data_IF_822134335551
#
_entry.id   IF_822134335551
#
_cell.length_a   1.000
_cell.length_b   1.000
_cell.length_c   1.000
_cell.angle_alpha   90.00
_cell.angle_beta   90.00
_cell.angle_gamma   90.00
#
_symmetry.space_group_name_H-M   'P 1'
#
loop_
_entity.id
_entity.type
_entity.pdbx_description
1 polymer ?
#
# COMPACT_ATOMS: atom_id res chain seq x y z
N UNK A 1 3.66 3.74 -11.98
CA UNK A 1 3.10 2.69 -11.13
C UNK A 1 2.66 1.72 -12.26
N UNK A 2 3.38 0.50 -11.18
CA UNK A 2 2.46 -0.96 -11.77
C UNK A 2 1.76 -1.46 -11.30
N UNK A 3 0.53 -2.01 -12.32
CA UNK A 3 -0.82 -3.19 -11.46
C UNK A 3 0.05 -4.53 -11.72
N UNK A 4 0.19 -5.32 -10.43
CA UNK A 4 1.09 -6.48 -10.71
C UNK A 4 -0.53 -7.47 -10.07
N UNK A 5 -0.72 -8.57 -11.11
CA UNK A 5 -2.06 -9.43 -11.14
C UNK A 5 -0.64 -11.00 -10.83
N UNK A 6 -1.61 -11.75 -10.22
CA UNK A 6 -1.63 -13.25 -10.23
C UNK A 6 -0.34 -13.91 -10.06
N UNK A 7 0.36 -14.99 -10.07
CA UNK A 7 1.73 -15.46 -9.32
C UNK A 7 2.80 -14.39 -8.91
N UNK A 8 3.04 -13.50 -9.01
CA UNK A 8 3.84 -12.35 -9.58
C UNK A 8 3.17 -11.44 -8.57
N UNK A 9 2.05 -11.33 -8.03
CA UNK A 9 1.25 -10.64 -6.31
C UNK A 9 1.69 -11.39 -5.56
N UNK A 10 0.97 -12.94 -5.80
CA UNK A 10 1.48 -13.64 -4.31
C UNK A 10 2.88 -13.60 -3.73
N UNK A 11 4.04 -14.14 -4.79
CA UNK A 11 5.49 -14.29 -4.86
C UNK A 11 5.57 -12.37 -3.99
N UNK A 12 5.32 -11.24 -4.21
CA UNK A 12 5.92 -10.66 -3.42
C UNK A 12 5.39 -9.74 -2.39
N UNK A 13 3.67 -9.92 -2.19
CA UNK A 13 3.19 -9.87 -1.09
C UNK A 13 2.18 -10.89 -0.47
N UNK A 14 1.84 -11.04 0.65
CA UNK A 14 1.06 -12.11 1.14
C UNK A 14 -0.48 -11.33 1.05
N UNK A 15 -1.81 -12.04 0.87
CA UNK A 15 -3.19 -12.05 1.40
C UNK A 15 -3.62 -10.80 0.00
N UNK A 16 -2.64 -10.99 -1.61
CA UNK A 16 -3.33 -10.37 -2.67
C UNK A 16 -4.24 -11.77 -3.13
N UNK A 17 -5.24 -11.44 -2.98
CA UNK A 17 -6.25 -11.60 -3.55
C UNK A 17 -6.79 -11.22 -4.96
N UNK A 18 -6.74 -9.76 -5.04
CA UNK A 18 -7.18 -9.05 -5.64
C UNK A 18 -5.40 -8.51 -7.03
N UNK A 19 -4.48 -8.31 -6.69
CA UNK A 19 -3.25 -8.25 -6.95
C UNK A 19 -2.69 -6.97 -6.00
N UNK A 20 -1.42 -6.11 -6.59
CA UNK A 20 -0.66 -5.68 -6.02
C UNK A 20 -0.73 -4.17 -6.82
N UNK A 21 -0.56 -3.22 -6.50
CA UNK A 21 0.17 -1.86 -6.68
C UNK A 21 1.33 -1.44 -6.66
N UNK A 22 2.16 -1.32 -7.61
CA UNK A 22 3.75 -1.17 -6.95
C UNK A 22 3.39 0.25 -7.53
N UNK A 23 4.27 1.52 -6.17
CA UNK A 23 4.62 2.86 -6.67
C UNK A 23 6.19 2.72 -7.40
N UNK A 24 7.07 3.04 -8.08
CA UNK A 24 8.43 3.24 -8.18
C UNK A 24 8.29 4.60 -7.92
N UNK A 25 9.04 5.43 -7.20
CA UNK A 25 9.42 6.72 -7.27
C UNK A 25 10.63 7.38 -7.87
N UNK A 26 11.43 6.40 -8.44
CA UNK A 26 12.44 7.11 -8.63
C UNK A 26 13.77 7.88 -7.76
N UNK A 27 13.91 7.47 -6.56
CA UNK A 27 14.51 7.64 -5.41
C UNK A 27 15.63 6.84 -5.40
N UNK A 28 15.47 5.64 -5.99
CA UNK A 28 16.56 4.40 -5.97
C UNK A 28 16.57 3.96 -7.19
N UNK A 29 17.52 4.24 -8.00
CA UNK A 29 18.03 3.34 -9.59
C UNK A 29 19.17 2.25 -9.55
N UNK A 30 18.80 1.65 -10.48
CA UNK A 30 20.13 0.38 -10.97
C UNK A 30 21.18 1.17 -12.38
N UNK A 31 20.64 2.03 -12.72
CA UNK A 31 21.34 2.73 -13.40
C UNK A 31 21.64 4.57 -13.48
N UNK A 32 22.99 5.11 -14.26
CA UNK A 32 22.44 6.20 -14.63
C UNK A 32 22.01 7.01 -15.09
N UNK A 33 21.56 7.90 -14.49
CA UNK A 33 20.39 8.98 -15.40
C UNK A 33 20.97 9.38 -17.13
N UNK A 34 20.11 8.89 -17.72
CA UNK A 34 20.34 8.97 -19.25
C UNK A 34 20.73 10.56 -19.57
N UNK A 35 19.40 11.31 -19.14
CA UNK A 35 19.61 12.79 -19.02
C UNK A 35 19.53 13.31 -17.11
N UNK A 36 20.09 14.16 -16.75
CA UNK A 36 20.45 15.45 -16.34
C UNK A 36 19.29 16.17 -16.14
N UNK A 37 18.15 16.09 -14.93
CA UNK A 37 17.02 16.71 -14.88
C UNK A 37 16.87 17.68 -13.61
N UNK A 38 16.32 19.10 -13.93
CA UNK A 38 16.19 20.41 -13.22
C UNK A 38 14.92 20.39 -13.20
N UNK A 39 13.88 20.30 -12.71
CA UNK A 39 12.13 20.77 -13.14
C UNK A 39 11.90 21.30 -11.82
N UNK A 40 11.15 22.25 -12.42
CA UNK A 40 10.64 22.97 -11.23
C UNK A 40 8.34 23.26 -11.89
N UNK A 41 7.47 23.15 -10.60
CA UNK A 41 6.36 22.73 -11.49
C UNK A 41 5.46 23.39 -10.51
N UNK A 42 4.71 23.99 -10.99
CA UNK A 42 3.30 25.19 -9.98
C UNK A 42 2.19 24.58 -10.87
N UNK A 43 1.04 24.58 -10.06
CA UNK A 43 -0.41 24.32 -10.12
C UNK A 43 -1.25 24.84 -9.59
N UNK A 44 -2.31 24.75 -10.44
CA UNK A 44 -3.53 26.03 -9.32
C UNK A 44 -4.70 24.87 -9.36
N UNK A 45 -5.85 24.58 -8.54
CA UNK A 45 -6.82 23.96 -8.20
C UNK A 45 -7.99 25.07 -8.25
N UNK A 46 -8.48 24.89 -9.10
CA UNK A 46 -9.84 25.67 -8.91
C UNK A 46 -10.76 25.16 -8.04
N UNK A 47 -11.57 24.20 -7.83
CA UNK A 47 -12.10 23.40 -7.25
C UNK A 47 -11.52 24.31 -5.60
N UNK A 48 -10.79 23.56 -5.04
CA UNK A 48 -9.64 23.96 -3.86
C UNK A 48 -9.12 25.33 -3.62
N UNK A 49 -8.92 26.16 -4.43
CA UNK A 49 -8.78 27.64 -4.66
C UNK A 49 -7.39 27.44 -3.92
N UNK A 50 -6.48 26.04 -4.23
CA UNK A 50 -5.16 25.44 -3.73
C UNK A 50 -3.77 25.50 -4.98
N UNK A 51 -2.66 25.07 -4.21
CA UNK A 51 -1.57 25.20 -4.86
C UNK A 51 -0.85 23.91 -4.90
N UNK A 52 0.07 23.44 -5.73
CA UNK A 52 0.84 22.81 -5.89
C UNK A 52 2.19 23.38 -5.89
N UNK A 53 3.54 22.92 -5.33
CA UNK A 53 4.50 23.42 -6.27
C UNK A 53 5.85 21.98 -5.80
N UNK A 54 6.32 21.73 -6.68
CA UNK A 54 7.32 20.64 -7.11
C UNK A 54 8.33 21.21 -7.74
N UNK A 55 9.62 20.68 -7.18
CA UNK A 55 11.11 20.03 -7.66
C UNK A 55 11.69 19.03 -7.59
N UNK A 56 12.18 19.06 -8.79
CA UNK A 56 13.15 17.31 -9.10
C UNK A 56 14.34 18.23 -9.35
N UNK A 57 15.26 17.37 -8.80
CA UNK A 57 16.71 16.99 -9.57
C UNK A 57 17.33 15.69 -9.39
N UNK A 58 17.89 15.18 -10.89
CA UNK A 58 18.51 14.02 -11.04
C UNK A 58 19.69 14.47 -11.67
N UNK A 59 20.96 14.15 -11.00
CA UNK A 59 21.98 14.28 -11.39
C UNK A 59 23.09 13.58 -11.44
N UNK A 60 24.32 13.00 -12.37
CA UNK A 60 25.27 11.76 -11.95
C UNK A 60 26.44 12.93 -11.83
N UNK A 61 27.22 11.91 -10.59
CA UNK A 61 28.63 12.37 -10.56
C UNK A 61 29.52 11.01 -10.28
N UNK A 62 30.25 10.97 -10.98
CA UNK A 62 30.77 9.62 -11.86
C UNK A 62 29.99 8.47 -11.74
N UNK A 63 30.21 7.26 -10.81
CA UNK A 63 29.19 6.50 -10.69
C UNK A 63 28.08 6.22 -9.98
N UNK A 64 27.27 7.46 -9.16
CA UNK A 64 26.89 7.77 -8.48
C UNK A 64 25.62 8.88 -9.29
N UNK A 65 24.16 8.43 -9.00
CA UNK A 65 23.37 8.81 -9.35
C UNK A 65 22.47 9.73 -8.39
N UNK A 66 22.38 11.02 -8.37
CA UNK A 66 21.86 11.84 -7.29
C UNK A 66 20.66 11.97 -7.65
N UNK A 67 19.73 12.15 -6.88
CA UNK A 67 18.45 11.98 -6.69
C UNK A 67 17.61 13.26 -5.76
N UNK A 68 16.94 14.05 -6.09
CA UNK A 68 16.35 15.18 -4.55
C UNK A 68 14.84 15.39 -5.51
N UNK A 69 14.01 15.43 -4.32
CA UNK A 69 12.91 15.93 -4.88
C UNK A 69 12.12 16.77 -3.98
N UNK A 70 10.99 17.53 -3.70
CA UNK A 70 10.20 18.27 -2.99
C UNK A 70 9.12 18.59 -3.70
N UNK A 71 7.70 18.57 -3.18
CA UNK A 71 6.40 18.50 -3.16
C UNK A 71 5.98 19.29 -1.83
N UNK A 72 5.07 20.25 -2.58
CA UNK A 72 4.08 20.87 -1.60
C UNK A 72 2.93 20.91 -1.91
N UNK A 73 1.91 20.84 -1.47
CA UNK A 73 0.59 21.01 -1.81
C UNK A 73 -0.31 21.56 -0.12
N UNK A 74 -1.01 22.84 -0.92
CA UNK A 74 -1.54 23.53 -0.15
C UNK A 74 -3.24 23.55 -1.09
N UNK A 75 -4.53 23.00 -0.27
CA UNK A 75 -5.95 22.68 -0.51
C UNK A 75 -6.66 23.54 -0.06
N UNK A 76 -7.67 24.11 -0.45
CA UNK A 76 -8.71 24.70 0.80
C UNK A 76 -10.09 23.69 0.91
N UNK A 77 -10.96 24.11 1.43
CA UNK A 77 -11.96 23.37 1.21
C UNK A 77 -13.01 23.26 -0.47
N UNK A 78 -13.23 22.32 -0.64
CA UNK A 78 -13.54 22.01 -2.25
C UNK A 78 -15.05 22.92 -1.82
N UNK A 79 -15.07 23.90 -3.62
CA UNK A 79 -16.98 24.20 -3.59
C UNK A 79 -17.27 23.08 -4.21
N UNK A 80 -18.39 22.83 -3.91
CA UNK A 80 -19.31 22.39 -4.27
C UNK A 80 -20.75 22.71 -5.61
N UNK A 81 -21.00 21.46 -5.72
CA UNK A 81 -21.98 22.34 -7.43
C UNK A 81 -23.04 23.05 -6.65
N UNK A 82 -23.94 24.00 -7.34
CA UNK A 82 -24.89 24.79 -6.93
C UNK A 82 -26.13 23.76 -7.02
N UNK A 83 -26.46 23.73 -5.61
CA UNK A 83 -28.10 22.57 -5.31
C UNK A 83 -27.82 21.77 -4.40
N UNK A 84 -26.32 21.40 -4.37
CA UNK A 84 -26.33 20.68 -3.51
C UNK A 84 -26.38 20.55 -1.99
N UNK A 85 -27.08 19.11 -1.62
CA UNK A 85 -27.39 18.94 -0.43
C UNK A 85 -26.95 17.73 0.36
N UNK A 86 -26.12 18.49 1.83
CA UNK A 86 -25.23 17.56 2.50
C UNK A 86 -26.02 17.35 3.75
N UNK A 87 -27.07 17.63 4.19
CA UNK A 87 -28.30 17.46 5.16
C UNK A 87 -29.52 17.77 4.55
N UNK A 88 -30.32 17.09 5.36
CA UNK A 88 -32.32 17.36 5.23
C UNK A 88 -31.94 19.00 5.05
N UNK A 89 -32.27 19.05 3.32
CA UNK A 89 -32.93 20.84 3.43
C UNK A 89 -31.95 21.80 3.64
N UNK A 90 -30.86 21.83 3.83
CA UNK A 90 -30.39 23.04 3.50
C UNK A 90 -29.28 23.22 2.05
N UNK A 91 -28.96 24.25 1.53
CA UNK A 91 -28.16 24.11 0.44
C UNK A 91 -26.11 24.22 1.07
N UNK A 92 -25.52 23.69 0.88
CA UNK A 92 -23.86 23.64 0.89
C UNK A 92 -23.19 23.95 -0.36
N UNK A 93 -22.61 25.29 -0.39
CA UNK A 93 -21.46 25.44 -1.19
C UNK A 93 -20.42 25.24 -1.00
N UNK A 94 -19.42 24.32 0.27
CA UNK A 94 -18.43 24.41 0.13
C UNK A 94 -18.42 22.78 1.48
N UNK A 95 -17.57 21.96 1.21
CA UNK A 95 -17.34 20.61 1.87
C UNK A 95 -16.41 20.98 3.23
N UNK A 96 -17.09 21.02 4.10
CA UNK A 96 -16.12 21.16 5.55
C UNK A 96 -15.41 20.16 5.55
N UNK A 97 -14.11 20.40 6.03
CA UNK A 97 -13.12 19.25 6.89
C UNK A 97 -12.86 18.75 5.43
N UNK A 98 -12.43 19.69 3.99
CA UNK A 98 -12.10 19.05 2.97
C UNK A 98 -10.20 19.22 2.50
N UNK A 99 -10.23 20.27 3.84
CA UNK A 99 -8.45 21.03 3.11
C UNK A 99 -7.69 19.98 3.47
N UNK A 100 -6.76 20.27 2.68
CA UNK A 100 -5.67 19.31 2.69
C UNK A 100 -4.31 19.80 2.29
N UNK A 101 -3.36 19.53 3.15
CA UNK A 101 -1.74 20.28 2.98
C UNK A 101 -1.00 19.60 3.59
N UNK A 102 -0.03 19.02 2.20
CA UNK A 102 1.35 18.09 2.85
C UNK A 102 2.73 18.52 2.09
N UNK A 103 3.52 18.21 2.46
CA UNK A 103 4.94 18.27 2.03
C UNK A 103 5.53 16.81 1.56
N UNK A 104 5.84 16.83 0.80
CA UNK A 104 7.18 14.97 0.64
C UNK A 104 8.40 16.22 0.49
N UNK A 105 9.51 15.24 1.02
CA UNK A 105 10.74 15.64 0.41
C UNK A 105 11.65 14.37 0.48
N UNK A 106 12.14 13.82 -0.69
CA UNK A 106 13.07 13.09 -1.02
C UNK A 106 14.58 12.86 -1.08
N UNK A 107 15.31 12.36 -0.59
CA UNK A 107 16.79 12.35 -0.93
C UNK A 107 17.41 10.73 -1.58
N UNK A 108 18.42 10.76 -2.53
CA UNK A 108 18.50 9.64 -3.10
C UNK A 108 20.18 9.44 -3.65
N UNK A 109 20.46 8.89 -3.11
CA UNK A 109 21.68 8.15 -3.68
C UNK A 109 22.08 6.92 -3.98
N UNK A 110 22.25 6.70 -5.50
CA UNK A 110 22.54 5.26 -5.65
C UNK A 110 24.10 4.81 -6.38
N UNK A 111 24.70 3.99 -6.10
CA UNK A 111 26.37 3.61 -6.79
C UNK A 111 26.13 2.35 -7.43
N UNK A 112 26.57 2.73 -8.79
CA UNK A 112 25.95 1.73 -9.78
C UNK A 112 27.79 1.19 -10.21
N UNK A 113 27.89 0.33 -10.38
CA UNK A 113 28.94 -0.95 -10.74
C UNK A 113 28.84 -1.78 -11.20
N UNK A 114 29.77 -2.69 -12.02
CA UNK A 114 29.59 -3.98 -12.53
C UNK A 114 29.32 -5.20 -12.08
N UNK A 115 29.42 -5.00 -10.78
CA UNK A 115 28.54 -6.31 -9.70
C UNK A 115 27.21 -5.62 -9.14
N UNK A 116 26.85 -4.60 -9.82
CA UNK A 116 25.30 -4.31 -9.20
C UNK A 116 25.34 -2.98 -8.48
N UNK A 117 24.09 -2.28 -7.74
CA UNK A 117 24.34 -1.37 -7.35
C UNK A 117 24.00 -1.26 -6.23
N UNK A 118 23.88 -0.18 -5.31
CA UNK A 118 23.47 -0.02 -3.69
C UNK A 118 22.99 1.55 -3.84
N UNK A 119 21.88 1.47 -3.01
CA UNK A 119 21.46 2.86 -2.67
C UNK A 119 20.66 3.16 -1.80
N UNK A 120 21.11 4.41 -1.31
CA UNK A 120 19.88 4.39 0.06
C UNK A 120 19.19 5.74 0.14
N UNK A 121 17.98 5.73 0.53
CA UNK A 121 17.25 7.63 0.52
C UNK A 121 16.90 7.16 1.74
N UNK A 122 16.11 8.49 1.92
CA UNK A 122 15.54 9.13 3.19
C UNK A 122 14.40 10.01 2.18
N UNK A 123 13.18 9.33 3.12
CA UNK A 123 11.97 10.22 2.80
C UNK A 123 10.78 10.45 4.07
N UNK A 124 10.74 11.74 3.96
CA UNK A 124 10.01 12.95 4.61
C UNK A 124 8.80 13.42 4.18
N UNK A 125 7.57 12.47 5.06
CA UNK A 125 6.37 13.12 4.46
C UNK A 125 5.89 13.52 6.03
N UNK A 126 5.10 15.01 5.43
CA UNK A 126 4.22 15.67 6.66
C UNK A 126 3.33 16.34 5.71
N UNK A 127 2.09 16.23 6.86
CA UNK A 127 0.71 16.95 6.29
C UNK A 127 -0.52 16.73 7.37
N UNK A 128 -1.39 17.88 6.83
CA UNK A 128 -2.71 17.23 7.58
C UNK A 128 -3.55 17.05 6.38
N UNK A 129 -4.62 16.65 6.67
CA UNK A 129 -5.86 16.35 6.04
C UNK A 129 -7.34 16.93 6.96
N UNK A 130 -8.36 17.24 6.48
CA UNK A 130 -9.58 17.49 7.14
C UNK A 130 -10.54 16.05 6.81
N UNK A 131 -11.64 16.10 7.53
CA UNK A 131 -12.14 14.42 7.67
C UNK A 131 -13.90 15.01 7.35
N UNK A 132 -13.98 15.08 6.63
CA UNK A 132 -15.34 15.84 5.99
C UNK A 132 -16.50 14.71 6.56
N UNK A 133 -16.37 14.01 6.79
CA UNK A 133 -17.77 12.61 7.40
C UNK A 133 -17.95 13.10 9.12
N UNK A 134 -17.99 13.83 9.27
CA UNK A 134 -18.50 14.06 10.63
C UNK A 134 -19.66 14.53 10.65
N UNK A 135 -20.75 13.99 11.15
CA UNK A 135 -22.25 13.71 11.44
C UNK A 135 -22.32 15.24 12.79
N UNK A 136 -22.25 16.47 12.89
CA UNK A 136 -22.62 17.40 13.77
C UNK A 136 -23.86 16.73 14.42
N UNK A 137 -23.62 16.20 15.74
CA UNK A 137 -24.66 16.17 16.74
C UNK A 137 -24.84 17.79 17.13
N UNK A 138 -26.10 18.29 16.01
CA UNK A 138 -26.18 20.23 16.97
C UNK A 138 -26.75 19.92 18.12
N UNK A 139 -25.66 20.03 19.36
CA UNK A 139 -26.16 20.24 20.59
C UNK A 139 -27.34 21.89 20.26
N UNK A 140 -28.33 21.73 20.29
CA UNK A 140 -29.19 23.03 20.37
C UNK A 140 -28.76 24.11 21.79
N UNK A 141 -28.24 24.78 20.83
CA UNK A 141 -28.11 25.93 21.79
C UNK A 141 -26.68 26.69 22.22
N UNK A 142 -25.81 26.67 21.24
CA UNK A 142 -24.81 28.17 21.51
C UNK A 142 -23.67 28.20 20.57
N UNK A 143 -23.75 29.18 19.17
CA UNK A 143 -23.34 30.01 18.39
C UNK A 143 -22.06 28.39 17.42
N UNK A 144 -22.64 28.02 16.34
CA UNK A 144 -22.18 27.70 15.24
C UNK A 144 -20.52 27.92 14.82
N UNK A 145 -19.92 27.38 15.68
CA UNK A 145 -18.52 27.92 15.19
C UNK A 145 -18.30 26.29 14.44
N UNK A 146 -17.55 26.84 12.81
CA UNK A 146 -16.99 25.26 12.35
C UNK A 146 -15.87 24.53 13.18
N UNK A 147 -16.69 23.48 13.21
CA UNK A 147 -15.68 22.34 14.58
C UNK A 147 -14.79 21.56 12.87
N UNK A 148 -13.52 22.18 13.62
CA UNK A 148 -12.04 21.88 12.64
C UNK A 148 -11.71 20.17 12.65
N UNK A 149 -12.14 18.95 12.41
CA UNK A 149 -11.65 17.90 12.75
C UNK A 149 -10.74 17.30 11.50
N UNK A 150 -9.51 16.51 11.75
CA UNK A 150 -7.91 16.32 10.84
C UNK A 150 -7.16 15.70 11.41
N UNK A 151 -6.85 14.75 10.45
CA UNK A 151 -5.53 14.12 11.20
C UNK A 151 -4.25 15.24 10.28
N UNK A 152 -3.71 14.74 11.62
CA UNK A 152 -1.95 15.18 11.37
C UNK A 152 -1.14 14.24 11.08
N UNK A 153 -0.26 13.53 9.70
CA UNK A 153 0.55 12.67 9.64
C UNK A 153 2.13 13.43 9.57
N UNK A 154 2.80 12.77 10.14
CA UNK A 154 4.18 12.75 9.60
C UNK A 154 5.30 11.30 9.30
N UNK A 155 5.83 11.31 8.91
CA UNK A 155 6.95 9.66 7.85
C UNK A 155 7.96 10.20 8.00
N UNK A 156 8.89 9.26 8.64
CA UNK A 156 10.71 9.14 8.17
C UNK A 156 10.94 8.04 7.68
N UNK A 157 11.18 7.81 6.45
CA UNK A 157 11.37 6.47 6.22
C UNK A 157 13.02 6.43 5.41
N UNK A 158 13.65 5.13 5.93
CA UNK A 158 15.06 5.20 5.12
C UNK A 158 14.90 3.97 4.59
N UNK A 159 15.66 4.04 3.21
CA UNK A 159 15.91 2.66 2.73
C UNK A 159 16.98 2.33 2.45
N UNK A 160 17.78 0.77 2.20
CA UNK A 160 18.77 0.17 1.60
C UNK A 160 18.23 -0.36 0.76
N UNK A 161 18.27 -0.42 -1.02
CA UNK A 161 18.19 -0.92 -1.56
C UNK A 161 19.30 -1.95 -2.26
N UNK A 162 19.64 -2.33 -3.36
CA UNK A 162 20.27 -2.54 -4.01
C UNK A 162 20.31 -4.26 -4.59
N UNK A 163 21.65 -4.62 -5.44
CA UNK A 163 21.34 -5.83 -6.52
C UNK A 163 23.12 -5.95 -6.47
N UNK A 164 23.19 -7.38 -6.62
CA UNK A 164 24.80 -7.92 -6.67
C UNK A 164 24.31 -9.10 -7.16
N UNK A 165 25.08 -8.86 -8.30
CA UNK A 165 24.86 -9.80 -9.93
C UNK A 165 26.14 -10.58 -9.28
N UNK A 166 26.01 -11.89 -10.05
CA UNK A 166 26.94 -12.63 -10.66
C UNK A 166 27.84 -13.55 -9.09
N UNK A 167 26.42 -13.88 -8.44
CA UNK A 167 26.69 -14.80 -6.91
C UNK A 167 26.90 -16.39 -7.50
N UNK A 168 27.52 -16.58 -6.61
CA UNK A 168 28.41 -18.09 -6.82
C UNK A 168 27.32 -19.39 -7.04
N UNK A 169 25.77 -19.11 -6.11
CA UNK A 169 24.78 -19.90 -5.99
C UNK A 169 23.30 -19.26 -6.52
N UNK A 170 23.78 -17.78 -6.97
CA UNK A 170 22.48 -17.55 -8.03
C UNK A 170 23.13 -16.49 -8.63
N UNK A 171 21.73 -15.96 -9.78
CA UNK A 171 22.34 -15.23 -11.23
C UNK A 171 22.26 -13.70 -10.25
N UNK A 172 21.54 -13.27 -9.51
CA UNK A 172 21.80 -11.92 -8.27
C UNK A 172 20.65 -12.00 -7.16
N UNK A 173 20.96 -11.15 -6.59
CA UNK A 173 20.25 -11.00 -5.20
C UNK A 173 20.05 -9.65 -5.18
N UNK A 174 18.58 -9.47 -5.26
CA UNK A 174 18.19 -8.12 -4.95
C UNK A 174 17.75 -8.12 -3.28
N UNK A 175 17.86 -7.09 -2.52
CA UNK A 175 17.91 -6.68 -1.72
C UNK A 175 16.93 -5.08 -1.37
N UNK A 176 16.14 -5.37 -0.30
CA UNK A 176 15.78 -4.15 0.49
C UNK A 176 15.23 -4.38 1.94
N UNK A 177 16.22 -2.89 2.37
CA UNK A 177 15.63 -3.02 4.09
C UNK A 177 15.54 -1.81 4.17
N UNK A 178 13.92 -1.34 4.71
CA UNK A 178 13.43 -0.59 5.03
C UNK A 178 12.91 0.42 6.51
N UNK A 179 12.43 1.03 6.96
CA UNK A 179 12.57 1.58 8.16
C UNK A 179 11.81 3.29 7.72
N UNK A 180 10.75 2.39 8.94
CA UNK A 180 9.77 3.32 8.74
C UNK A 180 9.21 4.22 9.84
N UNK A 181 9.16 5.25 10.36
CA UNK A 181 8.69 6.00 11.65
C UNK A 181 7.77 7.00 11.04
N UNK A 182 6.26 6.03 11.61
CA UNK A 182 5.17 7.07 11.54
C UNK A 182 4.21 7.46 12.56
N UNK A 183 3.69 8.40 12.53
CA UNK A 183 3.05 9.20 13.78
C UNK A 183 1.61 10.26 12.81
N UNK A 184 0.60 9.94 13.39
CA UNK A 184 -0.87 10.23 13.23
C UNK A 184 -1.08 10.86 13.95
N UNK A 185 -1.81 11.79 14.00
CA UNK A 185 -2.62 12.25 15.04
C UNK A 185 -4.17 12.83 14.25
N UNK A 186 -4.64 12.16 15.09
CA UNK A 186 -6.33 12.65 14.84
C UNK A 186 -6.88 13.85 15.80
N UNK A 187 -7.36 15.08 15.20
CA UNK A 187 -8.02 16.27 16.38
C UNK A 187 -9.56 16.28 15.91
N UNK A 188 -9.77 16.82 17.37
CA UNK A 188 -11.55 17.29 17.16
C UNK A 188 -11.10 18.78 17.76
N UNK A 189 -12.35 19.25 17.66
CA UNK A 189 -12.15 20.87 18.86
C UNK A 189 -12.13 20.95 19.96
N UNK A 190 -11.99 19.44 20.86
CA UNK A 190 -11.89 19.52 21.94
C UNK A 190 -10.48 19.01 22.31
N UNK A 191 -9.75 18.60 21.48
CA UNK A 191 -8.28 18.10 21.78
C UNK A 191 -8.34 16.58 20.39
N UNK A 192 -6.91 16.53 21.05
CA UNK A 192 -6.19 14.96 20.19
C UNK A 192 -7.05 13.93 21.00
N UNK A 193 -7.63 12.82 19.83
CA UNK A 193 -8.79 11.91 20.32
C UNK A 193 -7.45 10.76 19.85
N UNK A 194 -7.12 10.31 18.88
CA UNK A 194 -5.58 9.71 18.97
C UNK A 194 -4.76 9.65 18.17
N UNK A 195 -3.90 8.74 19.07
CA UNK A 195 -2.24 9.03 18.54
C UNK A 195 -1.77 7.57 18.02
N UNK A 196 -1.36 7.57 16.85
CA UNK A 196 -0.81 6.10 16.35
C UNK A 196 0.17 6.57 15.88
N UNK A 197 1.60 5.81 16.48
CA UNK A 197 2.47 5.54 16.30
C UNK A 197 2.79 4.08 15.67
N UNK A 198 3.73 3.84 14.62
CA UNK A 198 4.32 3.10 13.71
C UNK A 198 5.36 3.02 13.74
N UNK A 199 6.53 2.33 14.14
CA UNK A 199 7.42 1.89 13.53
C UNK A 199 7.48 0.71 13.08
N UNK A 200 8.00 0.29 12.03
CA UNK A 200 8.37 -0.84 11.33
C UNK A 200 9.93 -0.85 10.39
N UNK A 201 9.98 -2.46 10.80
CA UNK A 201 11.07 -2.28 9.73
C UNK A 201 11.06 -3.90 9.11
N UNK A 202 11.33 -3.28 7.87
CA UNK A 202 11.12 -4.52 6.17
C UNK A 202 12.67 -4.97 6.07
N UNK A 203 12.58 -6.43 5.74
CA UNK A 203 13.77 -6.84 5.36
C UNK A 203 13.32 -8.15 4.12
N UNK A 204 13.63 -7.53 2.90
CA UNK A 204 13.60 -8.60 1.38
C UNK A 204 14.66 -9.15 0.87
N UNK A 205 15.12 -10.31 0.70
CA UNK A 205 16.34 -10.91 0.17
C UNK A 205 15.69 -11.98 -1.12
N UNK A 206 15.59 -11.61 -2.36
CA UNK A 206 15.01 -11.75 -3.82
C UNK A 206 16.44 -12.32 -4.53
N UNK A 207 16.30 -14.09 -4.60
CA UNK A 207 17.50 -14.72 -5.07
C UNK A 207 16.79 -14.70 -6.55
N UNK A 208 17.35 -14.13 -7.75
CA UNK A 208 17.52 -14.92 -9.12
C UNK A 208 17.84 -15.77 -9.35
N UNK A 209 17.67 -17.14 -9.85
CA UNK A 209 18.21 -18.55 -9.64
C UNK A 209 17.84 -18.96 -11.44
N UNK A 210 17.32 -17.85 -12.53
CA UNK A 210 17.40 -18.26 -13.68
C UNK A 210 18.26 -19.00 -14.53
N UNK A 211 17.69 -20.49 -15.24
CA UNK A 211 18.29 -21.73 -15.81
C UNK A 211 17.50 -21.60 -17.35
N UNK A 212 18.06 -21.77 -18.19
CA UNK A 212 17.82 -22.75 -19.58
C UNK A 212 16.21 -21.96 -19.56
N UNK A 213 16.30 -20.28 -19.57
CA UNK A 213 15.05 -20.29 -20.36
C UNK A 213 14.02 -20.22 -19.00
N UNK A 214 13.88 -21.01 -18.02
CA UNK A 214 13.38 -20.69 -16.88
C UNK A 214 13.74 -19.72 -16.59
N UNK A 215 12.91 -18.48 -15.53
CA UNK A 215 12.57 -17.79 -14.70
C UNK A 215 12.86 -18.38 -13.48
N UNK A 216 13.42 -18.25 -12.47
CA UNK A 216 13.27 -18.91 -11.19
C UNK A 216 14.00 -17.84 -9.94
N UNK A 217 12.82 -17.53 -8.81
CA UNK A 217 13.20 -16.55 -7.83
C UNK A 217 12.71 -17.42 -6.79
N UNK A 218 13.60 -17.09 -5.43
CA UNK A 218 13.68 -17.15 -3.99
C UNK A 218 13.27 -15.70 -3.53
N UNK A 219 12.31 -15.65 -2.59
CA UNK A 219 12.21 -14.62 -1.57
C UNK A 219 12.03 -15.00 -0.24
N UNK A 220 12.78 -14.32 0.17
CA UNK A 220 12.52 -14.36 1.82
C UNK A 220 12.64 -13.14 2.61
N UNK A 221 11.21 -12.54 3.23
CA UNK A 221 11.03 -11.55 3.75
C UNK A 221 10.41 -11.37 5.20
N UNK A 222 10.78 -10.67 5.95
CA UNK A 222 11.00 -9.72 7.07
C UNK A 222 10.26 -8.74 7.59
N UNK A 223 9.53 -8.86 8.34
CA UNK A 223 8.78 -7.54 8.47
C UNK A 223 8.64 -7.34 10.12
N UNK A 224 8.87 -6.30 10.55
CA UNK A 224 8.35 -6.25 12.09
C UNK A 224 7.94 -4.81 12.11
N UNK A 225 6.36 -4.90 12.95
CA UNK A 225 6.11 -3.16 13.00
C UNK A 225 5.91 -3.67 15.19
N UNK A 226 5.81 -2.20 14.75
CA UNK A 226 5.95 -1.96 16.49
C UNK A 226 4.72 -0.23 16.73
N UNK A 227 4.02 -0.47 17.56
CA UNK A 227 2.57 0.71 17.37
C UNK A 227 2.61 0.65 19.10
N UNK A 228 3.41 1.59 19.54
CA UNK A 228 2.70 2.38 20.50
C UNK A 228 1.98 2.87 20.65
N UNK A 229 1.10 2.78 20.87
CA UNK A 229 -0.41 4.09 20.97
C UNK A 229 -0.45 4.22 22.08
N UNK A 230 -1.16 5.56 22.42
CA UNK A 230 -1.60 6.14 23.34
C UNK A 230 -2.77 5.73 23.93
N UNK A 231 -2.64 6.05 25.10
CA UNK A 231 -3.71 5.57 25.90
C UNK A 231 -5.53 5.51 25.45
N UNK A 232 -5.32 6.21 24.52
CA UNK A 232 -6.44 6.49 24.02
C UNK A 232 -6.99 6.16 22.80
N UNK A 233 -6.36 4.99 22.26
CA UNK A 233 -6.31 4.78 20.93
C UNK A 233 -7.38 3.30 21.47
N UNK A 234 -8.20 2.97 19.92
CA UNK A 234 -8.60 2.07 20.09
C UNK A 234 -8.04 0.69 19.57
N UNK A 235 -7.46 0.99 19.06
CA UNK A 235 -6.35 -0.65 19.01
C UNK A 235 -5.13 0.11 20.20
N UNK A 236 -4.78 -1.31 20.67
CA UNK A 236 -3.78 -1.59 21.91
C UNK A 236 -2.51 -1.16 21.60
N UNK A 237 -1.28 -0.66 22.26
CA UNK A 237 0.16 -1.55 22.18
C UNK A 237 0.43 -2.53 21.40
N UNK A 238 0.82 -2.78 20.34
CA UNK A 238 1.29 -4.26 19.92
C UNK A 238 2.56 -4.34 19.35
N UNK A 239 3.17 -5.59 18.50
CA UNK A 239 3.97 -5.69 17.93
C UNK A 239 3.53 -6.81 16.91
N UNK A 240 3.74 -6.27 15.70
CA UNK A 240 3.26 -7.29 14.45
C UNK A 240 4.69 -7.98 14.11
N UNK A 241 4.97 -9.51 13.64
CA UNK A 241 6.30 -10.33 13.38
C UNK A 241 5.03 -10.68 11.84
N UNK A 242 5.46 -10.51 10.94
CA UNK A 242 5.13 -11.36 9.39
C UNK A 242 6.54 -11.56 8.88
N UNK A 243 7.03 -12.99 8.62
CA UNK A 243 7.89 -13.71 7.87
C UNK A 243 7.32 -14.79 6.89
N UNK A 244 8.10 -14.32 5.69
CA UNK A 244 7.92 -15.31 4.37
C UNK A 244 8.94 -16.07 3.81
N UNK A 245 8.56 -16.93 3.46
CA UNK A 245 8.89 -17.54 2.18
C UNK A 245 8.53 -17.65 1.17
N UNK A 246 8.73 -17.54 -0.72
CA UNK A 246 8.14 -17.21 -1.24
C UNK A 246 9.02 -17.59 -2.52
N UNK A 247 8.72 -18.99 -3.06
CA UNK A 247 9.20 -19.21 -4.63
C UNK A 247 8.27 -18.81 -5.91
N UNK A 248 8.82 -18.41 -6.89
CA UNK A 248 8.49 -17.99 -7.70
C UNK A 248 8.69 -18.73 -9.33
N UNK A 249 8.57 -19.25 -10.36
CA UNK A 249 9.07 -20.02 -11.42
C UNK A 249 8.02 -19.47 -12.73
N UNK A 250 9.01 -19.31 -13.98
CA UNK A 250 7.97 -18.53 -15.40
C UNK A 250 9.08 -19.53 -16.08
N UNK A 251 8.19 -20.40 -17.43
CA UNK A 251 9.00 -20.54 -18.95
C UNK A 251 7.84 -20.81 -19.87
N UNK A 252 8.48 -20.82 -20.95
CA UNK A 252 7.61 -20.76 -21.75
C UNK A 252 8.13 -21.78 -22.38
N UNK A 253 6.70 -23.04 -22.59
CA UNK A 253 6.80 -24.33 -23.20
C UNK A 253 6.17 -24.20 -24.69
N UNK A 254 6.86 -24.39 -25.43
CA UNK A 254 6.41 -24.47 -27.04
C UNK A 254 5.49 -23.34 -27.25
N UNK A 255 5.56 -21.99 -26.68
CA UNK A 255 4.52 -21.06 -26.85
C UNK A 255 3.08 -20.85 -25.90
N UNK A 256 3.56 -21.80 -25.00
CA UNK A 256 2.82 -22.10 -23.73
C UNK A 256 3.41 -21.25 -22.55
N UNK A 257 2.99 -19.80 -22.52
CA UNK A 257 3.71 -19.57 -21.07
C UNK A 257 2.85 -19.90 -20.22
N UNK A 258 3.66 -20.06 -18.99
CA UNK A 258 3.45 -21.39 -17.70
C UNK A 258 4.14 -20.61 -16.29
N UNK A 259 3.45 -19.57 -15.60
CA UNK A 259 4.25 -19.19 -13.99
C UNK A 259 3.27 -19.89 -13.35
N UNK A 260 3.99 -19.80 -12.02
CA UNK A 260 3.51 -20.12 -10.59
C UNK A 260 4.01 -19.43 -9.23
N UNK A 261 3.26 -19.40 -8.47
CA UNK A 261 4.29 -18.98 -6.88
C UNK A 261 3.35 -19.42 -6.20
N UNK A 262 4.66 -19.97 -4.96
CA UNK A 262 4.04 -20.90 -3.83
C UNK A 262 4.60 -19.69 -2.88
N UNK A 263 3.81 -19.80 -1.55
CA UNK A 263 4.10 -18.48 -0.38
C UNK A 263 3.98 -19.50 0.68
N UNK A 264 4.48 -19.41 1.61
CA UNK A 264 4.41 -20.10 3.15
C UNK A 264 4.50 -18.67 4.17
N UNK A 265 3.28 -18.39 4.86
CA UNK A 265 3.61 -17.15 6.00
C UNK A 265 3.34 -17.07 7.04
N UNK A 266 4.00 -16.87 7.92
CA UNK A 266 4.03 -16.94 9.13
C UNK A 266 3.77 -15.53 10.28
N UNK A 267 2.58 -15.51 10.67
CA UNK A 267 1.87 -14.13 11.39
C UNK A 267 1.91 -14.07 12.57
N UNK A 268 2.28 -13.26 13.36
CA UNK A 268 2.25 -12.83 15.38
C UNK A 268 2.07 -11.41 15.15
N UNK A 269 1.20 -11.52 16.22
CA UNK A 269 0.62 -9.75 17.00
C UNK A 269 0.53 -10.44 18.06
N UNK A 270 0.83 -9.46 18.88
CA UNK A 270 1.11 -9.24 20.29
C UNK A 270 0.94 -7.65 20.71
N UNK A 271 0.07 -8.39 21.84
CA UNK A 271 -0.35 -7.13 23.06
C UNK A 271 0.39 -7.38 23.92
N UNK A 272 0.05 -6.51 25.05
CA UNK A 272 0.36 -6.98 26.51
C UNK A 272 -0.03 -7.84 26.99
N UNK A 273 -1.54 -8.37 26.95
CA UNK A 273 -2.16 -9.26 27.23
C UNK A 273 -2.56 -10.59 26.29
N UNK A 274 -2.46 -10.56 24.89
CA UNK A 274 -3.18 -11.20 24.11
C UNK A 274 -1.97 -11.58 23.10
N UNK A 275 -2.09 -12.59 22.48
CA UNK A 275 -1.22 -13.17 21.34
C UNK A 275 -2.16 -14.07 19.87
N UNK A 276 -1.69 -13.92 19.40
CA UNK A 276 -2.54 -14.27 17.97
C UNK A 276 -1.10 -14.63 17.02
N UNK A 277 -1.05 -16.28 16.90
CA UNK A 277 0.19 -16.37 16.13
C UNK A 277 -0.88 -17.82 14.96
N UNK A 278 -0.20 -17.75 13.80
CA UNK A 278 -0.73 -17.96 12.62
C UNK A 278 0.42 -18.30 11.28
N UNK A 279 -0.01 -19.06 10.34
CA UNK A 279 0.76 -19.62 9.08
C UNK A 279 0.26 -20.15 8.16
N UNK A 280 0.49 -20.09 7.09
CA UNK A 280 -0.46 -19.51 5.96
C UNK A 280 0.29 -20.55 5.00
N UNK A 281 0.00 -21.68 3.99
CA UNK A 281 0.14 -21.74 2.49
C UNK A 281 -0.30 -20.87 1.20
N UNK A 282 -0.22 -20.23 0.72
CA UNK A 282 -0.46 -20.09 -0.55
C UNK A 282 -0.18 -20.47 -1.60
N UNK A 283 -1.23 -20.55 -3.03
CA UNK A 283 -0.44 -21.08 -4.12
C UNK A 283 -1.24 -19.91 -5.52
N UNK A 284 -0.68 -19.66 -6.29
CA UNK A 284 -1.31 -18.98 -7.91
C UNK A 284 -0.88 -19.42 -8.80
N UNK A 285 -1.25 -19.90 -9.95
CA UNK A 285 -0.57 -20.35 -11.44
C UNK A 285 -1.26 -19.72 -11.81
N UNK A 286 -1.05 -19.27 -13.52
CA UNK A 286 -0.93 -18.51 -14.98
C UNK A 286 -0.74 -19.10 -15.70
N UNK A 287 -1.25 -19.87 -16.88
CA UNK A 287 -1.12 -19.80 -18.21
C UNK A 287 -1.65 -18.93 -19.67
N UNK A 288 -0.98 -18.72 -20.18
CA UNK A 288 -1.15 -17.70 -21.77
C UNK A 288 -0.68 -18.46 -22.87
N UNK A 289 -1.62 -18.06 -23.62
CA UNK A 289 -1.03 -18.80 -25.14
C UNK A 289 -1.66 -18.32 -26.11
N UNK A 290 -0.59 -18.29 -27.29
CA UNK A 290 -1.70 -18.11 -28.44
C UNK A 290 -2.18 -18.97 -29.10
N UNK A 291 -3.76 -18.99 -29.22
CA UNK A 291 -4.12 -20.44 -30.07
C UNK A 291 -4.00 -20.01 -31.36
N UNK A 292 -4.35 -19.06 -32.18
CA UNK A 292 -4.18 -19.10 -33.71
C UNK A 292 -3.62 -16.77 -33.14
N UNK A 293 -3.00 -16.87 -34.84
CA UNK A 293 -2.55 -15.25 -35.29
C UNK A 293 -3.31 -14.20 -34.28
N UNK A 294 -5.14 -14.99 -34.33
CA UNK A 294 -5.68 -13.39 -33.82
C UNK A 294 -6.69 -13.77 -32.29
N UNK A 295 -6.25 -14.79 -31.74
CA UNK A 295 -6.74 -15.21 -30.33
C UNK A 295 -5.92 -16.04 -29.75
N UNK A 296 -5.72 -15.37 -28.53
CA UNK A 296 -5.13 -15.53 -27.53
C UNK A 296 -5.94 -15.78 -25.78
N UNK A 297 -5.52 -16.80 -25.18
CA UNK A 297 -5.98 -16.98 -23.53
C UNK A 297 -4.97 -16.62 -22.53
N UNK A 298 -5.91 -16.76 -21.49
CA UNK A 298 -5.39 -16.65 -20.34
C UNK A 298 -6.10 -17.17 -19.28
N UNK A 299 -5.59 -18.20 -18.46
CA UNK A 299 -6.29 -18.83 -17.50
C UNK A 299 -5.18 -18.69 -15.80
N UNK A 300 -5.87 -17.76 -15.17
CA UNK A 300 -5.52 -17.84 -13.37
C UNK A 300 -6.36 -18.49 -12.49
N UNK A 301 -5.25 -19.29 -11.64
CA UNK A 301 -5.94 -19.90 -10.29
C UNK A 301 -4.92 -19.97 -9.34
N UNK A 302 -5.38 -19.63 -8.30
CA UNK A 302 -5.27 -19.45 -7.24
C UNK A 302 -6.17 -19.52 -5.85
N UNK A 303 -5.47 -19.91 -4.72
CA UNK A 303 -5.66 -20.26 -3.69
C UNK A 303 -4.82 -19.05 -2.35
N UNK A 304 -5.19 -18.37 -2.04
CA UNK A 304 -4.71 -16.89 -1.48
C UNK A 304 -5.23 -16.91 0.16
N UNK A 305 -4.28 -16.84 1.63
CA UNK A 305 -4.91 -16.65 2.72
C UNK A 305 -3.99 -15.35 3.02
N UNK A 306 -5.11 -14.75 3.74
CA UNK A 306 -4.86 -13.18 4.72
C UNK A 306 -5.16 -13.77 6.18
N UNK A 307 -3.91 -13.24 6.91
CA UNK A 307 -4.13 -13.44 8.27
C UNK A 307 -4.70 -11.89 8.58
N UNK A 308 -5.41 -12.01 9.73
CA UNK A 308 -5.97 -10.73 10.55
C UNK A 308 -4.96 -9.81 11.00
N UNK A 309 -5.49 -8.49 10.91
CA UNK A 309 -4.63 -7.39 10.89
C UNK A 309 -5.20 -7.08 12.49
N UNK A 310 -3.86 -6.34 13.23
CA UNK A 310 -4.24 -6.10 14.52
C UNK A 310 -5.63 -4.97 15.24
N UNK A 311 -6.15 -4.12 13.79
CA UNK A 311 -7.51 -3.82 14.55
C UNK A 311 -8.81 -4.85 14.29
N UNK A 312 -8.44 -5.46 13.44
CA UNK A 312 -9.45 -6.81 13.37
C UNK A 312 -9.15 -7.46 14.72
N UNK A 313 -8.44 -7.89 14.93
CA UNK A 313 -8.01 -8.62 16.23
C UNK A 313 -8.10 -8.22 17.71
N UNK A 314 -7.99 -7.12 17.81
CA UNK A 314 -7.55 -6.87 18.81
C UNK A 314 -8.09 -4.79 19.57
N UNK A 315 -8.79 -4.07 18.93
CA UNK A 315 -9.61 -3.28 18.84
C UNK A 315 -10.36 -3.07 19.71
N UNK A 316 -10.44 -2.30 20.68
CA UNK A 316 -11.62 -2.29 21.75
C UNK A 316 -11.93 -0.82 22.76
N UNK A 317 -12.18 0.11 21.22
CA UNK A 317 -12.22 1.45 22.09
C UNK A 317 -13.02 2.61 20.71
N UNK A 318 -13.16 3.65 21.61
CA UNK A 318 -13.40 4.80 20.35
C UNK A 318 -12.83 5.25 19.36
N UNK A 319 -12.97 5.35 18.23
CA UNK A 319 -12.64 5.59 16.85
C UNK A 319 -12.98 7.11 16.68
N UNK A 320 -12.22 8.31 17.10
CA UNK A 320 -13.10 9.15 17.52
C UNK A 320 -13.87 10.14 15.66
N UNK A 321 -12.58 10.02 14.80
CA UNK A 321 -13.13 10.68 13.44
C UNK A 321 -13.95 9.89 13.06
N UNK A 322 -14.61 8.17 12.95
CA UNK A 322 -15.75 8.01 12.53
C UNK A 322 -16.91 8.03 13.54
N UNK A 323 -16.77 8.54 15.31
CA UNK A 323 -17.09 8.89 16.29
C UNK A 323 -18.54 7.01 16.32
N UNK A 324 -17.63 6.19 15.87
CA UNK A 324 -17.65 4.81 16.39
C UNK A 324 -17.27 3.80 17.61
N UNK A 325 -17.93 2.77 18.02
CA UNK A 325 -17.07 2.18 18.84
C UNK A 325 -16.30 0.93 18.16
N UNK A 326 -15.32 0.72 17.86
CA UNK A 326 -14.77 -0.65 17.36
C UNK A 326 -14.65 -1.47 18.00
N UNK A 327 -15.14 -2.26 17.66
CA UNK A 327 -14.01 -3.89 18.60
C UNK A 327 -14.07 -4.58 17.66
N UNK A 328 -12.48 -5.49 17.85
CA UNK A 328 -11.71 -6.48 17.26
C UNK A 328 -12.40 -7.79 18.19
N UNK A 329 -11.93 -8.91 17.25
CA UNK A 329 -12.29 -10.65 17.66
C UNK A 329 -10.96 -11.02 17.93
N UNK A 330 -10.87 -11.68 18.66
CA UNK A 330 -9.41 -12.29 18.78
C UNK A 330 -9.24 -13.89 18.12
N UNK A 331 -11.08 -14.52 17.71
CA UNK A 331 -11.23 -15.90 17.38
C UNK A 331 -11.35 -15.67 16.06
N UNK A 332 -11.13 -14.85 15.39
CA UNK A 332 -10.79 -14.78 13.96
C UNK A 332 -10.10 -15.91 13.59
N UNK A 333 -10.40 -16.34 12.33
CA UNK A 333 -9.44 -17.02 11.37
C UNK A 333 -9.10 -16.59 10.33
N UNK A 334 -8.27 -16.55 9.56
CA UNK A 334 -7.54 -16.03 8.32
C UNK A 334 -8.67 -15.94 7.21
N UNK A 335 -8.91 -15.19 6.38
CA UNK A 335 -9.37 -15.17 4.86
C UNK A 335 -8.82 -16.11 4.14
N UNK A 336 -9.62 -16.95 3.25
CA UNK A 336 -9.37 -17.94 2.50
C UNK A 336 -10.08 -17.61 0.80
N UNK A 337 -9.02 -16.95 0.29
CA UNK A 337 -9.68 -16.37 -1.16
C UNK A 337 -9.39 -17.89 -2.26
N UNK A 338 -10.23 -18.40 -3.22
CA UNK A 338 -9.98 -19.45 -4.19
C UNK A 338 -10.31 -18.46 -5.71
N UNK A 339 -9.56 -18.23 -6.18
CA UNK A 339 -9.79 -17.51 -7.55
C UNK A 339 -9.67 -18.78 -8.87
N UNK A 340 -10.42 -18.17 -10.15
CA UNK A 340 -10.81 -18.74 -11.25
C UNK A 340 -10.89 -17.44 -11.85
N UNK A 341 -9.63 -17.06 -12.71
CA UNK A 341 -9.89 -16.26 -14.23
C UNK A 341 -9.59 -16.36 -15.34
N UNK A 342 -10.74 -16.59 -16.48
CA UNK A 342 -10.22 -16.82 -17.69
C UNK A 342 -10.26 -15.39 -18.28
N UNK A 343 -9.34 -15.11 -19.38
CA UNK A 343 -9.38 -14.19 -20.20
C UNK A 343 -8.93 -14.61 -21.61
N UNK A 344 -9.98 -14.01 -22.85
CA UNK A 344 -9.82 -14.32 -23.64
C UNK A 344 -9.57 -12.78 -24.60
N UNK A 345 -8.55 -12.56 -25.73
CA UNK A 345 -8.33 -11.59 -26.45
C UNK A 345 -8.35 -12.14 -27.80
N UNK A 346 -8.74 -11.28 -28.93
CA UNK A 346 -9.32 -11.19 -30.08
C UNK A 346 -8.91 -10.13 -30.92
N UNK A 347 -7.59 -10.20 -31.49
CA UNK A 347 -6.84 -8.90 -32.72
C UNK A 347 -7.41 -9.28 -33.42
N UNK A 348 -8.07 -8.12 -34.61
CA UNK A 348 -8.21 -8.26 -35.96
C UNK A 348 -7.93 -6.77 -36.40
N UNK A 349 -7.34 -6.52 -37.39
CA UNK A 349 -6.43 -5.69 -38.16
C UNK A 349 -6.04 -4.36 -36.59
N UNK A 350 -7.03 -3.17 -36.61
CA UNK A 350 -6.84 -1.98 -35.69
C UNK A 350 -7.96 -2.49 -34.60
N UNK A 351 -8.65 -3.63 -34.21
CA UNK A 351 -9.80 -3.54 -33.11
C UNK A 351 -9.13 -4.57 -32.62
N UNK A 352 -9.89 -4.33 -30.90
CA UNK A 352 -9.09 -5.86 -30.31
C UNK A 352 -10.51 -5.83 -28.92
N UNK A 353 -10.75 -7.33 -28.95
CA UNK A 353 -12.07 -7.49 -28.42
C UNK A 353 -11.27 -8.45 -27.06
N UNK A 354 -11.53 -7.96 -25.79
CA UNK A 354 -10.88 -8.43 -24.78
C UNK A 354 -11.95 -9.43 -23.81
N UNK A 355 -12.44 -10.41 -23.46
CA UNK A 355 -13.42 -11.07 -23.12
C UNK A 355 -12.53 -11.70 -21.28
N UNK A 356 -13.24 -11.51 -20.25
CA UNK A 356 -12.91 -11.88 -19.31
C UNK A 356 -14.14 -12.50 -18.21
N UNK A 357 -13.84 -13.50 -18.18
CA UNK A 357 -14.68 -14.13 -16.76
C UNK A 357 -14.01 -14.64 -15.58
N UNK A 358 -14.42 -13.97 -14.32
CA UNK A 358 -13.86 -14.87 -13.04
C UNK A 358 -14.51 -15.15 -12.03
N UNK A 359 -14.29 -15.96 -11.28
CA UNK A 359 -14.97 -15.81 -9.84
C UNK A 359 -13.89 -15.99 -8.54
N UNK A 360 -14.19 -15.88 -7.41
CA UNK A 360 -14.13 -15.33 -6.56
C UNK A 360 -14.96 -15.75 -5.40
N UNK A 361 -14.47 -17.11 -4.74
CA UNK A 361 -14.83 -17.34 -3.13
C UNK A 361 -13.78 -17.49 -2.02
N UNK A 362 -14.49 -16.02 -1.31
CA UNK A 362 -13.96 -16.22 -0.10
C UNK A 362 -14.37 -16.78 0.94
N UNK A 363 -13.94 -17.46 1.84
CA UNK A 363 -14.46 -18.34 3.26
C UNK A 363 -13.61 -17.27 4.36
N UNK A 364 -14.33 -16.95 5.65
CA UNK A 364 -14.14 -16.57 6.61
C UNK A 364 -14.10 -14.86 6.45
N UNK A 365 -14.43 -14.34 5.14
CA UNK A 365 -14.17 -12.84 4.98
C UNK A 365 -14.48 -11.85 6.64
N UNK A 366 -13.45 -10.88 6.38
CA UNK A 366 -13.23 -10.26 7.64
C UNK A 366 -13.83 -8.97 7.58
N UNK A 367 -14.76 -8.68 7.72
CA UNK A 367 -15.48 -7.17 7.33
C UNK A 367 -15.68 -6.38 9.04
N UNK A 368 -15.92 -5.06 8.58
CA UNK A 368 -16.47 -4.07 9.97
C UNK A 368 -18.18 -4.27 9.98
N UNK A 369 -18.82 -5.34 10.95
CA UNK A 369 -19.85 -5.35 10.96
C UNK A 369 -20.70 -4.38 12.32
N UNK A 370 -21.81 -3.51 11.22
CA UNK A 370 -22.66 -2.77 12.12
C UNK A 370 -23.32 -3.41 13.19
N UNK A 371 -23.45 -3.28 13.93
CA UNK A 371 -24.69 -3.89 15.78
C UNK A 371 -25.41 -3.38 15.99
N UNK A 372 -25.99 -1.95 15.00
CA UNK A 372 -27.10 -1.27 15.33
C UNK A 372 -27.06 -0.59 16.58
N UNK A 373 -26.24 -0.70 17.69
CA UNK A 373 -26.41 -0.68 19.12
C UNK A 373 -25.48 1.11 19.10
N UNK A 374 -26.32 1.86 19.73
CA UNK A 374 -25.70 3.48 20.50
C UNK A 374 -25.04 2.92 21.82
N UNK A 375 -23.35 3.17 21.75
CA UNK A 375 -22.77 2.87 23.27
C UNK A 375 -23.03 4.71 23.55
N UNK A 376 -23.81 5.00 24.39
CA UNK A 376 -23.43 5.86 25.11
C UNK A 376 -22.52 5.86 26.44
N UNK A 377 -21.60 7.08 26.33
CA UNK A 377 -20.89 6.94 27.55
C UNK A 377 -21.03 8.10 28.15
#
# INVERSE_FOLDING_TARGET
>A
IEIIKGPSSLFNHSGTTGGIVNVITGSSTDKLYTDEIISLGRSYDTVSEGYSNNFLLKKNINDIAFYFSHDKRDYFKYDLSEGSLYEEGSEVHTLNNSDYADKSSTIGLSLIKNWGYLSLSFVNNKGTYGIAYHAEEEEEGEGGGEHRIYSAHKSDTYNFIGRLDNLAFANSLDFSISNTNAHIKEHEENGTFNVLNNNSTAYNFKFNLDSNDIEKRLLLSYEHAKSPFSSNAYVPKSESFDRSIAYYSQADMHGLDFNYALRYDFNERLTSTKNYEDSAFSISTNTSQQITDNLSYNLGLSHVSRSPNMAELFADGKHGPTNRYEKGDSSLEREVSKNIDLGLQFTSGDSIIDFSLYRNDVKDFIYLRDLGTKTYD
#
